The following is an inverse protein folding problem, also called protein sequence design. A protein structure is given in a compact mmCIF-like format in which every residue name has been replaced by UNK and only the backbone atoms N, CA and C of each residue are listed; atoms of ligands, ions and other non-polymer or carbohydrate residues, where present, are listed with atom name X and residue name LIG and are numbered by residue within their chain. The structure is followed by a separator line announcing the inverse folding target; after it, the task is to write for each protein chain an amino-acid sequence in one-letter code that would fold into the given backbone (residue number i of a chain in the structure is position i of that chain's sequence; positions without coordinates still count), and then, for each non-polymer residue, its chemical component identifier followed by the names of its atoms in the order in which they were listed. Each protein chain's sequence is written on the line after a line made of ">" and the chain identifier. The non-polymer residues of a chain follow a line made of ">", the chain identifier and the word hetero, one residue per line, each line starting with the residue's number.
data_IF_031190729117
#
_entry.id   IF_031190729117
#
_cell.length_a   1.000
_cell.length_b   1.000
_cell.length_c   1.000
_cell.angle_alpha   90.00
_cell.angle_beta   90.00
_cell.angle_gamma   90.00
#
_symmetry.space_group_name_H-M   'P 1'
#
loop_
_entity.id
_entity.type
_entity.pdbx_description
1 polymer ?
#
# COMPACT_ATOMS: atom_id res chain seq x y z
N UNK A 1 6.22 4.15 -12.50
CA UNK A 1 5.11 4.36 -12.64
C UNK A 1 3.54 3.53 -13.24
N UNK A 2 4.36 2.80 -14.40
CA UNK A 2 2.81 2.31 -15.07
C UNK A 2 2.90 0.56 -14.39
N UNK A 3 3.97 -0.04 -13.13
CA UNK A 3 3.98 -1.14 -12.70
C UNK A 3 3.05 -1.00 -11.37
N UNK A 4 3.29 0.51 -10.64
CA UNK A 4 2.39 0.97 -9.71
C UNK A 4 0.73 0.86 -10.24
N UNK A 5 0.40 1.22 -11.61
CA UNK A 5 -0.48 0.88 -12.13
C UNK A 5 -1.32 -0.28 -12.13
N UNK A 6 -0.61 -0.91 -13.32
CA UNK A 6 -0.98 -1.94 -13.58
C UNK A 6 -1.33 -3.36 -12.09
N UNK A 7 -0.61 -2.89 -11.36
CA UNK A 7 -0.62 -3.69 -9.74
C UNK A 7 -1.78 -3.16 -9.21
N UNK A 8 -2.29 -2.12 -8.67
CA UNK A 8 -3.42 -1.50 -8.40
C UNK A 8 -5.05 -1.61 -8.97
N UNK A 9 -4.31 -1.23 -10.39
CA UNK A 9 -6.24 -1.43 -10.92
C UNK A 9 -6.07 -3.26 -10.92
N UNK A 10 -5.45 -4.23 -11.60
CA UNK A 10 -5.52 -5.36 -11.45
C UNK A 10 -6.69 -5.75 -12.44
N UNK A 11 -7.53 -6.23 -11.94
CA UNK A 11 -8.91 -6.96 -12.90
C UNK A 11 -9.79 -5.49 -12.62
N UNK A 12 -9.78 -4.87 -11.84
CA UNK A 12 -10.62 -4.00 -11.39
C UNK A 12 -11.67 -4.15 -9.85
N UNK A 13 -12.14 -3.52 -9.94
CA UNK A 13 -12.90 -3.52 -8.42
C UNK A 13 -11.61 -3.71 -7.23
N UNK A 14 -10.77 -2.76 -7.07
CA UNK A 14 -9.77 -2.76 -6.52
C UNK A 14 -9.60 -1.62 -5.75
N UNK A 15 -8.84 -1.22 -4.27
CA UNK A 15 -9.06 0.50 -3.47
C UNK A 15 -7.90 0.33 -3.08
N UNK A 16 -7.61 2.08 -3.55
CA UNK A 16 -6.31 2.66 -2.97
C UNK A 16 -6.46 2.78 -1.72
N UNK A 17 -5.69 2.94 -0.46
CA UNK A 17 -6.12 3.71 0.73
C UNK A 17 -4.68 4.62 0.90
N UNK A 18 -5.14 5.68 0.98
CA UNK A 18 -3.68 6.25 1.45
C UNK A 18 -4.04 7.44 2.39
N UNK A 19 -2.96 8.39 3.35
CA UNK A 19 -2.73 9.43 3.44
C UNK A 19 -3.57 11.19 3.27
N UNK A 20 -4.24 11.68 4.03
CA UNK A 20 -4.69 13.20 3.21
C UNK A 20 -3.30 13.25 2.30
N UNK A 21 -2.11 13.83 2.85
CA UNK A 21 -0.66 14.17 2.39
C UNK A 21 -0.32 13.72 1.25
N UNK A 22 -0.22 12.35 0.92
CA UNK A 22 -0.24 11.26 0.21
C UNK A 22 -1.08 12.24 -1.20
N UNK A 23 -2.69 11.61 -1.00
CA UNK A 23 -3.61 12.64 -1.61
C UNK A 23 -3.22 13.75 -2.43
N UNK A 24 -2.77 14.69 -1.64
CA UNK A 24 -2.39 16.30 -1.62
C UNK A 24 -1.43 16.52 -2.64
N UNK A 25 -0.37 15.60 -2.31
CA UNK A 25 0.95 15.30 -3.15
C UNK A 25 0.73 14.91 -4.87
N UNK A 26 -0.07 13.90 -4.74
CA UNK A 26 -1.10 13.79 -6.42
C UNK A 26 -1.03 14.78 -6.92
N UNK A 27 -0.33 14.29 -8.66
CA UNK A 27 -0.53 15.49 -9.42
C UNK A 27 -2.51 15.72 -9.88
N UNK A 28 -2.94 16.61 -10.56
CA UNK A 28 -4.63 17.06 -9.73
C UNK A 28 -4.87 16.51 -11.40
N UNK A 29 -4.20 15.97 -12.31
CA UNK A 29 -4.28 15.52 -13.57
C UNK A 29 -4.74 13.52 -13.42
N UNK A 30 -4.52 13.18 -12.48
CA UNK A 30 -4.46 11.81 -11.58
C UNK A 30 -4.92 11.85 -10.65
N UNK A 31 -6.19 12.37 -10.15
CA UNK A 31 -6.47 12.78 -9.25
C UNK A 31 -8.18 12.58 -9.77
N UNK A 32 -8.94 12.17 -8.95
CA UNK A 32 -8.55 10.55 -8.42
C UNK A 32 -7.65 9.43 -9.44
N UNK A 33 -7.06 8.42 -8.47
CA UNK A 33 -6.32 7.34 -9.27
C UNK A 33 -7.72 6.62 -9.95
N UNK A 34 -7.63 6.55 -11.83
CA UNK A 34 -8.64 5.97 -12.27
C UNK A 34 -8.82 4.41 -12.24
N UNK A 35 -10.15 4.26 -12.13
CA UNK A 35 -10.56 2.62 -11.69
C UNK A 35 -10.38 1.56 -10.78
N UNK A 36 -10.53 2.70 -9.76
CA UNK A 36 -10.17 2.12 -8.43
C UNK A 36 -11.01 3.16 -7.53
N UNK A 37 -11.01 2.07 -6.47
CA UNK A 37 -11.89 3.57 -5.55
C UNK A 37 -10.98 4.05 -4.36
N UNK A 38 -10.54 5.58 -4.48
CA UNK A 38 -9.75 5.99 -3.70
C UNK A 38 -10.30 6.50 -2.22
N UNK A 39 -9.61 6.12 -1.27
CA UNK A 39 -9.87 5.98 -0.20
C UNK A 39 -9.29 7.04 0.74
N UNK A 40 -9.04 8.15 1.34
CA UNK A 40 -8.04 9.01 1.63
C UNK A 40 -8.86 9.09 3.67
N UNK A 41 -7.45 8.88 4.32
CA UNK A 41 -7.43 8.83 5.74
C UNK A 41 -7.49 10.41 6.18
N UNK A 42 -8.24 10.48 7.22
CA UNK A 42 -8.12 11.86 7.54
C UNK A 42 -8.58 11.88 9.18
N UNK A 43 -7.86 12.77 10.02
CA UNK A 43 -8.07 13.10 11.50
C UNK A 43 -9.46 13.91 11.98
N UNK A 44 -9.82 14.18 10.63
CA UNK A 44 -10.91 15.72 11.06
C UNK A 44 -12.09 15.21 10.62
N UNK A 45 -12.23 14.19 10.36
CA UNK A 45 -13.73 13.54 10.38
C UNK A 45 -14.06 12.40 11.77
N UNK A 46 -15.06 12.87 12.03
CA UNK A 46 -15.29 11.45 12.86
C UNK A 46 -15.82 10.36 12.01
N UNK A 47 -16.97 10.50 11.18
CA UNK A 47 -17.41 9.20 10.25
C UNK A 47 -17.24 9.81 8.70
N UNK A 48 -17.32 8.20 8.30
CA UNK A 48 -17.28 8.27 6.99
C UNK A 48 -17.93 9.36 5.90
N UNK A 49 -16.90 9.86 4.92
CA UNK A 49 -17.85 10.87 4.30
C UNK A 49 -17.47 10.18 2.87
N UNK A 50 -18.55 9.75 2.03
CA UNK A 50 -18.84 9.31 0.41
C UNK A 50 -18.94 10.72 -0.05
N UNK A 51 -19.09 10.63 -1.49
CA UNK A 51 -18.86 11.70 -2.58
C UNK A 51 -20.18 11.01 -3.28
N UNK A 52 -20.84 11.09 -3.83
CA UNK A 52 -21.91 11.05 -5.06
C UNK A 52 -21.37 10.89 -6.75
N UNK A 53 -20.12 11.19 -6.32
CA UNK A 53 -19.34 11.21 -7.50
C UNK A 53 -18.14 10.24 -7.91
N UNK A 54 -18.04 10.00 -9.14
CA UNK A 54 -16.60 9.21 -8.78
C UNK A 54 -15.54 10.06 -8.82
N UNK A 55 -15.40 11.23 -9.10
CA UNK A 55 -14.21 12.30 -9.35
C UNK A 55 -13.93 12.70 -7.85
N UNK A 56 -14.34 12.18 -6.90
CA UNK A 56 -13.79 12.37 -5.39
C UNK A 56 -13.52 11.35 -4.51
N UNK A 57 -12.68 11.29 -3.64
CA UNK A 57 -12.17 10.57 -2.87
C UNK A 57 -13.42 9.49 -1.87
N UNK A 58 -13.23 9.13 -1.21
CA UNK A 58 -14.01 8.40 0.01
C UNK A 58 -12.97 8.79 1.09
N UNK A 59 -13.92 9.86 2.15
CA UNK A 59 -13.12 9.86 3.17
C UNK A 59 -13.23 9.25 4.34
N UNK A 60 -12.58 8.82 5.17
CA UNK A 60 -12.29 8.08 6.24
C UNK A 60 -11.67 8.49 7.43
N UNK A 61 -11.96 8.05 8.53
CA UNK A 61 -11.81 8.62 10.02
C UNK A 61 -10.34 7.33 10.46
N UNK A 62 -10.18 6.81 9.98
CA UNK A 62 -9.42 5.29 10.50
C UNK A 62 -9.42 4.00 8.53
N UNK A 63 -8.29 3.54 9.81
CA UNK A 63 -7.42 2.66 8.14
C UNK A 63 -8.86 1.29 8.66
N UNK A 64 -8.60 1.22 10.22
CA UNK A 64 -9.48 0.06 10.50
C UNK A 64 -10.78 0.10 9.58
N UNK A 65 -11.28 1.31 9.81
CA UNK A 65 -12.88 1.52 8.72
C UNK A 65 -12.74 1.56 7.55
N UNK A 66 -11.87 1.59 6.72
CA UNK A 66 -11.27 1.48 5.89
C UNK A 66 -11.64 0.44 4.98
N UNK A 67 -10.71 -0.87 5.71
CA UNK A 67 -10.44 -2.29 5.98
C UNK A 67 -11.72 -2.81 5.76
N UNK A 68 -12.44 -2.17 6.95
CA UNK A 68 -14.13 -2.85 6.93
C UNK A 68 -15.01 -2.30 5.92
N UNK A 69 -15.12 -0.97 5.38
CA UNK A 69 -15.85 -0.72 3.65
C UNK A 69 -15.24 -1.86 2.75
N UNK A 70 -14.47 -1.80 2.51
CA UNK A 70 -13.38 -2.10 1.35
C UNK A 70 -14.29 -3.98 1.51
N UNK A 71 -14.00 -4.64 2.82
CA UNK A 71 -14.58 -6.03 2.95
C UNK A 71 -16.33 -6.16 2.38
N UNK A 72 -16.91 -5.15 2.76
CA UNK A 72 -18.35 -4.69 2.93
C UNK A 72 -18.62 -4.72 1.56
N UNK A 73 -18.00 -4.12 0.69
CA UNK A 73 -17.82 -3.92 -0.65
C UNK A 73 -17.71 -5.16 -1.29
N UNK A 74 -17.29 -5.90 -1.53
CA UNK A 74 -16.27 -7.59 -1.72
C UNK A 74 -15.42 -6.49 -2.26
N UNK A 75 -14.44 -5.63 -2.44
CA UNK A 75 -13.28 -4.90 -3.17
C UNK A 75 -12.57 -6.35 -2.97
N UNK A 76 -11.96 -6.77 -4.49
CA UNK A 76 -11.17 -8.09 -4.30
C UNK A 76 -9.86 -7.39 -4.17
N UNK A 77 -8.92 -6.83 -4.20
CA UNK A 77 -7.52 -5.81 -3.42
C UNK A 77 -7.71 -4.51 -3.13
N UNK A 78 -7.47 -4.79 -1.78
CA UNK A 78 -6.96 -3.11 -1.18
C UNK A 78 -5.49 -2.99 -1.28
N UNK A 79 -5.14 -1.34 -1.07
CA UNK A 79 -3.79 -1.42 -1.10
C UNK A 79 -3.27 -0.17 -0.75
N UNK A 80 -2.71 -0.58 0.25
CA UNK A 80 -1.69 0.75 1.46
C UNK A 80 -0.95 1.26 0.75
N UNK A 81 -1.22 2.63 -0.22
CA UNK A 81 -0.05 3.52 -0.80
C UNK A 81 0.77 4.64 0.12
N UNK A 82 0.58 4.62 1.23
CA UNK A 82 1.23 5.32 2.02
C UNK A 82 0.81 6.66 2.63
N UNK A 83 1.15 7.40 3.40
CA UNK A 83 2.92 7.64 3.35
C UNK A 83 2.95 7.13 4.57
N UNK A 84 4.30 7.42 5.04
CA UNK A 84 5.00 6.99 6.16
C UNK A 84 4.23 6.02 7.42
N UNK A 85 3.66 7.18 7.95
CA UNK A 85 2.75 6.88 8.98
C UNK A 85 1.87 5.77 8.53
N UNK A 86 0.98 5.96 7.59
CA UNK A 86 -0.08 4.60 7.20
C UNK A 86 0.98 3.40 7.14
N UNK A 87 1.77 3.37 6.29
CA UNK A 87 2.37 1.58 6.58
C UNK A 87 3.12 1.53 7.66
N UNK A 88 3.51 2.45 8.74
CA UNK A 88 3.57 1.51 10.05
C UNK A 88 2.41 1.45 10.40
N UNK A 89 1.35 2.10 10.60
CA UNK A 89 0.43 2.27 11.17
C UNK A 89 -0.59 0.46 10.86
N UNK A 90 -0.72 0.57 9.14
CA UNK A 90 -0.79 -0.77 8.51
C UNK A 90 -0.22 -2.17 9.34
N UNK A 91 0.95 -1.86 8.85
CA UNK A 91 2.05 -2.95 9.67
C UNK A 91 1.85 -3.66 10.60
N UNK A 92 1.37 -2.77 11.87
CA UNK A 92 1.15 -3.35 13.28
C UNK A 92 -0.32 -3.40 13.87
N UNK A 93 -1.43 -3.06 12.52
CA UNK A 93 -3.26 -3.29 13.36
C UNK A 93 -3.85 -3.76 11.94
N UNK A 94 -2.92 -4.23 10.62
CA UNK A 94 -4.05 -5.25 9.66
C UNK A 94 -3.20 -6.06 9.29
N UNK A 95 -3.73 -7.29 8.66
CA UNK A 95 -3.23 -8.24 7.99
C UNK A 95 -2.49 -7.86 6.40
N UNK A 96 -1.71 -8.22 6.40
CA UNK A 96 -0.86 -8.03 4.76
C UNK A 96 -0.26 -9.22 4.36
N UNK A 97 -1.01 -9.15 3.18
CA UNK A 97 -0.30 -10.36 2.70
C UNK A 97 0.91 -9.91 1.63
N UNK A 98 1.10 -9.49 0.93
CA UNK A 98 2.20 -9.04 0.36
C UNK A 98 2.98 -7.40 0.51
N UNK A 99 3.44 -7.18 0.42
CA UNK A 99 4.56 -5.99 0.64
C UNK A 99 5.48 -6.18 -0.80
N UNK A 100 5.17 -5.07 -1.57
CA UNK A 100 5.76 -4.46 -3.23
C UNK A 100 6.67 -3.24 -2.45
N UNK A 101 7.90 -3.19 -3.06
CA UNK A 101 8.91 -2.40 -2.95
C UNK A 101 9.64 -2.00 -4.12
N UNK A 102 10.06 -0.66 -4.45
CA UNK A 102 10.58 -0.50 -5.58
C UNK A 102 12.10 0.53 -5.24
N UNK A 103 13.04 -0.54 -5.00
CA UNK A 103 14.31 0.11 -4.69
C UNK A 103 14.91 1.15 -6.05
N UNK A 104 15.52 2.04 -4.90
CA UNK A 104 16.14 3.05 -6.90
C UNK A 104 17.46 3.05 -5.77
N UNK A 105 17.79 2.59 -7.11
CA UNK A 105 20.06 3.66 -6.43
C UNK A 105 20.28 4.53 -6.99
N UNK A 106 19.80 5.48 -6.10
CA UNK A 106 20.76 6.75 -5.67
C UNK A 106 19.90 7.54 -4.58
N UNK A 107 20.56 8.30 -3.84
CA UNK A 107 20.33 9.23 -2.90
C UNK A 107 19.71 10.05 -2.50
N UNK A 108 18.42 10.23 -2.64
CA UNK A 108 17.67 11.38 -2.23
C UNK A 108 17.76 11.80 -1.13
N UNK A 109 18.16 12.91 -0.62
CA UNK A 109 17.53 14.13 0.66
C UNK A 109 16.53 13.48 0.84
N UNK A 110 16.14 12.39 1.20
CA UNK A 110 14.41 11.98 1.93
C UNK A 110 14.28 12.39 3.51
N UNK A 111 13.18 12.81 3.49
CA UNK A 111 12.93 12.86 5.13
C UNK A 111 11.86 12.38 5.37
N UNK A 112 11.47 11.10 4.68
CA UNK A 112 10.08 10.08 4.67
C UNK A 112 10.73 9.36 4.37
N UNK A 113 10.61 7.99 5.26
CA UNK A 113 11.01 6.43 5.08
C UNK A 113 9.97 5.41 5.19
N UNK A 114 9.89 4.55 4.25
CA UNK A 114 9.64 2.89 4.33
C UNK A 114 9.65 2.30 5.69
N UNK A 115 9.20 2.43 6.49
CA UNK A 115 9.32 1.41 7.83
C UNK A 115 10.41 0.12 7.15
N UNK A 116 10.93 -0.19 8.35
CA UNK A 116 11.99 -1.52 8.19
C UNK A 116 10.77 -2.54 7.84
N UNK A 117 11.01 -3.49 6.95
CA UNK A 117 10.38 -4.81 6.64
C UNK A 117 10.03 -5.52 7.81
N UNK A 118 9.48 -6.00 8.64
CA UNK A 118 8.94 -6.96 9.22
C UNK A 118 9.83 -8.35 9.52
N UNK A 119 10.74 -8.88 10.49
CA UNK A 119 11.42 -10.25 9.89
C UNK A 119 10.22 -11.55 9.45
N UNK A 120 8.85 -11.36 9.55
CA UNK A 120 7.72 -12.57 9.34
C UNK A 120 7.44 -12.14 7.75
N UNK A 121 7.87 -11.08 6.94
CA UNK A 121 8.19 -10.98 5.49
C UNK A 121 9.62 -11.89 4.42
N UNK A 122 8.76 -12.81 4.40
CA UNK A 122 10.33 -13.01 3.41
C UNK A 122 9.87 -12.67 1.98
N UNK A 123 11.47 -12.47 1.11
CA UNK A 123 11.54 -11.76 -0.13
C UNK A 123 11.15 -12.94 -1.17
N UNK A 124 9.26 -13.12 -1.34
CA UNK A 124 9.46 -13.54 -2.46
C UNK A 124 10.16 -13.84 -3.96
N UNK A 125 10.01 -12.40 -4.59
CA UNK A 125 10.78 -12.39 -5.72
C UNK A 125 11.47 -11.17 -5.89
N UNK A 126 12.09 -11.07 -6.78
CA UNK A 126 13.09 -9.92 -6.92
C UNK A 126 13.11 -9.94 -8.46
N UNK A 127 13.01 -8.41 -9.32
CA UNK A 127 13.61 -8.29 -10.67
C UNK A 127 15.38 -8.01 -10.66
N UNK A 128 16.07 -8.24 -11.92
CA UNK A 128 17.54 -7.87 -12.32
C UNK A 128 17.32 -6.34 -12.25
N UNK A 129 17.71 -5.34 -11.65
CA UNK A 129 17.86 -3.95 -12.35
C UNK A 129 17.79 -3.55 -13.48
N UNK A 130 17.21 -2.62 -13.58
CA UNK A 130 16.87 -2.07 -14.86
C UNK A 130 17.35 -0.56 -15.04
N UNK A 131 17.05 0.33 -15.39
CA UNK A 131 17.67 1.92 -16.27
C UNK A 131 16.64 2.92 -16.33
N UNK A 132 16.51 3.96 -15.92
CA UNK A 132 16.09 4.68 -16.43
C UNK A 132 16.07 6.34 -16.20
N UNK A 133 16.71 7.32 -17.36
CA UNK A 133 17.10 8.27 -17.15
C UNK A 133 18.48 8.43 -16.16
N UNK A 134 18.92 7.48 -16.07
CA UNK A 134 20.23 7.49 -15.54
C UNK A 134 20.25 6.80 -13.95
N UNK A 135 18.66 6.61 -13.58
CA UNK A 135 18.44 5.61 -12.51
C UNK A 135 18.07 4.63 -12.66
N UNK A 136 18.93 3.61 -11.50
CA UNK A 136 18.81 2.38 -11.22
C UNK A 136 17.80 1.81 -10.35
N UNK A 137 16.80 1.08 -11.13
CA UNK A 137 15.68 0.82 -9.93
C UNK A 137 15.44 -0.78 -9.62
N UNK A 138 14.61 -1.47 -9.27
CA UNK A 138 14.69 -2.99 -9.33
C UNK A 138 13.53 -2.55 -8.55
N UNK A 139 12.17 -3.71 -8.25
CA UNK A 139 11.52 -4.21 -7.90
C UNK A 139 11.24 -5.63 -7.12
N UNK A 140 11.26 -5.64 -6.08
CA UNK A 140 11.46 -6.44 -4.64
C UNK A 140 9.57 -6.72 -4.19
N UNK A 141 9.21 -8.23 -4.14
CA UNK A 141 8.31 -8.53 -3.64
C UNK A 141 8.23 -9.57 -2.83
N UNK A 142 7.59 -8.86 -1.26
CA UNK A 142 7.85 -9.94 0.10
C UNK A 142 6.63 -10.21 0.73
N UNK A 143 6.14 -11.73 1.00
CA UNK A 143 5.37 -12.61 1.22
C UNK A 143 4.96 -12.37 2.96
N UNK A 144 3.58 -12.35 3.46
CA UNK A 144 3.93 -12.68 4.76
C UNK A 144 3.99 -14.57 5.06
N UNK A 145 4.71 -14.93 5.50
CA UNK A 145 4.86 -16.30 5.66
C UNK A 145 4.79 -16.56 7.81
N UNK A 146 4.03 -17.30 7.45
CA UNK A 146 3.21 -18.04 9.00
C UNK A 146 4.21 -18.77 9.33
N UNK A 147 5.40 -18.05 10.72
CA UNK A 147 6.57 -19.19 10.86
C UNK A 147 5.91 -20.44 12.30
N UNK A 148 4.84 -20.26 12.19
CA UNK A 148 4.08 -21.45 12.96
C UNK A 148 4.06 -22.97 12.11
N UNK A 149 4.12 -22.30 10.65
CA UNK A 149 4.16 -23.40 9.71
C UNK A 149 6.04 -24.40 9.67
N UNK A 150 6.63 -24.11 10.49
CA UNK A 150 8.65 -24.51 10.44
C UNK A 150 8.28 -25.55 11.57
N UNK A 151 7.85 -27.04 11.56
CA UNK A 151 8.12 -27.74 12.46
C UNK A 151 9.26 -28.01 13.15
N UNK A 152 10.55 -27.20 12.15
CA UNK A 152 11.62 -27.61 12.98
C UNK A 152 11.88 -27.07 14.28
N UNK A 153 11.02 -25.29 14.38
CA UNK A 153 11.50 -25.23 15.49
C UNK A 153 10.51 -25.29 17.17
N UNK A 154 9.71 -26.60 16.94
CA UNK A 154 9.40 -27.71 17.93
C UNK A 154 10.16 -28.65 18.38
N UNK A 155 11.21 -28.88 18.15
CA UNK A 155 12.49 -29.97 18.53
C UNK A 155 13.74 -29.35 18.90
N UNK A 156 13.67 -28.15 19.15
CA UNK A 156 14.95 -27.33 19.72
C UNK A 156 14.62 -26.92 21.05
N UNK A 157 14.64 -28.08 21.86
CA UNK A 157 14.88 -28.44 23.07
C UNK A 157 15.78 -28.87 24.31
#
# INVERSE_FOLDING_TARGET
>A
MERFKQLTIGNGNNAVIMGRNTWRSLPSRYKPLPKRENIVLTTEIEKPVFSDTNDTPIWMPSLKESIKYCKERHIAQTWIIGGEFLYKTALNTVDIDNIYITHIDNDFRCDTFFPIVPSYFHLDSKTSWSEENDIKYRFEKYIFKDTLEDPALYFAK
#
